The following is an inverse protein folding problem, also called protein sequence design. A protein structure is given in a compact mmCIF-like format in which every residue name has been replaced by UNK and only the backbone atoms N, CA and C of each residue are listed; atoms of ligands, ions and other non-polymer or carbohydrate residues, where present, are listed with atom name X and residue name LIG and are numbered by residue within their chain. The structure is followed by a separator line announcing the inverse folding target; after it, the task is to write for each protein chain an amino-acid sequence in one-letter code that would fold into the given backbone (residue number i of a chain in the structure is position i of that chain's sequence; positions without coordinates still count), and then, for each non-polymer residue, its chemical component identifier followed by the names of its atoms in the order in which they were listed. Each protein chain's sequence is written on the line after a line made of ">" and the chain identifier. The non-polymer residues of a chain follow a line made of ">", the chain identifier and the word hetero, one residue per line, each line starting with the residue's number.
data_IF_679242834644
#
_entry.id   IF_679242834644
#
_cell.length_a   1.000
_cell.length_b   1.000
_cell.length_c   1.000
_cell.angle_alpha   90.00
_cell.angle_beta   90.00
_cell.angle_gamma   90.00
#
_symmetry.space_group_name_H-M   'P 1'
#
loop_
_entity.id
_entity.type
_entity.pdbx_description
1 polymer ?
#
# COMPACT_ATOMS: atom_id res chain seq x y z
N UNK A 1 -4.22 4.74 -12.84
CA UNK A 1 -4.22 6.32 -11.98
C UNK A 1 -3.11 6.73 -12.17
N UNK A 2 -2.19 6.24 -10.55
CA UNK A 2 -0.97 6.72 -10.16
C UNK A 2 0.02 6.82 -11.50
N UNK A 3 0.02 5.81 -12.50
CA UNK A 3 0.83 5.91 -13.39
C UNK A 3 0.56 6.66 -14.09
N UNK A 4 -0.58 7.36 -14.76
CA UNK A 4 -0.99 8.57 -15.32
C UNK A 4 -0.68 9.98 -15.06
N UNK A 5 -0.82 9.96 -13.52
CA UNK A 5 -0.29 11.26 -12.94
C UNK A 5 0.98 11.36 -12.52
N UNK A 6 1.89 10.27 -12.74
CA UNK A 6 3.22 10.47 -12.23
C UNK A 6 4.04 10.68 -13.12
N UNK A 7 3.20 10.25 -14.25
CA UNK A 7 4.22 10.10 -16.12
C UNK A 7 5.09 8.99 -16.08
N UNK A 8 5.32 8.83 -17.22
CA UNK A 8 5.92 7.51 -17.47
C UNK A 8 7.48 7.25 -16.88
N UNK A 9 7.79 8.04 -16.16
CA UNK A 9 9.05 7.89 -15.71
C UNK A 9 9.04 6.78 -14.25
N UNK A 10 7.77 6.67 -13.79
CA UNK A 10 6.85 5.61 -12.19
C UNK A 10 6.85 4.01 -13.44
N UNK A 11 6.29 4.61 -14.31
CA UNK A 11 5.94 3.17 -15.66
C UNK A 11 7.18 2.34 -15.61
N UNK A 12 8.18 3.39 -16.21
CA UNK A 12 9.51 2.80 -16.48
C UNK A 12 10.05 1.77 -15.46
N UNK A 13 10.17 2.65 -14.57
CA UNK A 13 11.26 2.52 -13.16
C UNK A 13 10.46 1.15 -12.59
N UNK A 14 9.01 0.81 -12.54
CA UNK A 14 8.14 -0.11 -11.92
C UNK A 14 8.40 -1.32 -12.60
N UNK A 15 9.03 -0.85 -14.65
CA UNK A 15 8.88 -1.89 -15.06
C UNK A 15 10.23 -2.53 -15.19
N UNK A 16 11.30 -2.13 -15.21
CA UNK A 16 12.61 -2.26 -14.50
C UNK A 16 12.76 -3.20 -13.01
N UNK A 17 11.85 -2.69 -12.26
CA UNK A 17 12.15 -3.20 -10.87
C UNK A 17 11.22 -4.65 -11.07
N UNK A 18 10.29 -5.20 -11.84
CA UNK A 18 9.81 -6.12 -11.97
C UNK A 18 10.56 -7.05 -13.19
N UNK A 19 11.12 -6.66 -13.99
CA UNK A 19 12.27 -7.17 -14.64
C UNK A 19 13.37 -8.13 -14.25
N UNK A 20 14.14 -6.96 -13.58
CA UNK A 20 15.05 -7.11 -12.65
C UNK A 20 14.69 -8.53 -11.35
N UNK A 21 13.88 -8.35 -10.66
CA UNK A 21 13.62 -9.11 -9.71
C UNK A 21 12.94 -10.61 -10.56
N UNK A 22 12.33 -10.78 -11.71
CA UNK A 22 11.99 -11.98 -12.71
C UNK A 22 11.23 -12.67 -12.10
N UNK A 23 9.83 -12.04 -11.50
CA UNK A 23 8.97 -13.14 -10.82
C UNK A 23 7.70 -11.86 -10.26
N UNK A 24 6.40 -12.13 -10.29
CA UNK A 24 5.85 -10.98 -9.77
C UNK A 24 5.88 -10.77 -7.88
N UNK A 25 5.14 -9.32 -7.79
CA UNK A 25 5.38 -8.94 -6.67
C UNK A 25 4.56 -9.80 -5.22
N UNK A 26 4.95 -11.00 -4.49
CA UNK A 26 4.29 -11.70 -3.72
C UNK A 26 3.17 -10.38 -3.05
N UNK A 27 2.27 -11.05 -2.53
CA UNK A 27 1.20 -10.23 -1.91
C UNK A 27 1.52 -9.96 -0.51
N UNK A 28 1.18 -8.57 -0.26
CA UNK A 28 1.87 -8.09 1.30
C UNK A 28 3.03 -7.45 1.46
N UNK A 29 4.01 -7.23 0.42
CA UNK A 29 5.31 -6.86 0.47
C UNK A 29 5.28 -5.28 0.00
N UNK A 30 5.95 -4.80 -0.10
CA UNK A 30 6.12 -3.24 -0.41
C UNK A 30 7.62 -2.94 -0.98
N UNK A 31 7.57 -2.32 -2.51
CA UNK A 31 8.18 -1.39 -3.02
C UNK A 31 8.62 0.19 -2.91
N UNK A 32 9.67 0.69 -2.88
CA UNK A 32 9.57 2.29 -3.19
C UNK A 32 10.28 2.75 -4.25
N UNK A 33 9.53 3.75 -4.76
CA UNK A 33 10.14 4.64 -5.78
C UNK A 33 10.29 5.59 -5.44
N UNK A 34 10.73 6.95 -6.29
CA UNK A 34 10.30 8.28 -6.43
C UNK A 34 9.41 8.50 -7.14
N UNK A 35 8.66 9.57 -6.29
CA UNK A 35 7.28 10.25 -6.85
C UNK A 35 6.86 10.20 -8.74
N UNK A 36 8.11 11.09 -8.23
CA UNK A 36 8.47 12.18 -10.41
C UNK A 36 7.19 13.05 -10.17
N UNK A 37 6.25 13.44 -10.92
CA UNK A 37 5.36 14.37 -11.05
C UNK A 37 4.28 14.66 -10.02
N UNK A 38 4.41 13.07 -9.18
CA UNK A 38 3.37 13.56 -7.87
C UNK A 38 3.91 14.28 -6.85
N UNK A 39 2.64 14.89 -6.30
CA UNK A 39 3.26 15.74 -5.04
C UNK A 39 4.32 15.44 -3.60
N UNK A 40 3.94 13.99 -3.70
CA UNK A 40 4.76 13.22 -2.81
C UNK A 40 6.46 12.78 -3.50
N UNK A 41 7.12 13.06 -2.13
CA UNK A 41 8.45 12.48 -2.59
C UNK A 41 8.74 11.00 -3.07
N UNK A 42 8.02 10.13 -2.54
CA UNK A 42 8.41 8.56 -3.17
C UNK A 42 6.87 7.35 -3.10
N UNK A 43 6.66 6.51 -3.95
CA UNK A 43 5.56 6.09 -3.98
C UNK A 43 5.89 4.76 -3.49
N UNK A 44 4.87 4.58 -2.44
CA UNK A 44 5.02 2.72 -2.08
C UNK A 44 3.65 2.06 -2.74
N UNK A 45 4.58 1.24 -3.52
CA UNK A 45 4.00 -0.37 -3.82
C UNK A 45 3.81 -1.24 -3.35
N UNK A 46 1.71 -1.65 -2.95
CA UNK A 46 1.85 -2.88 -2.34
C UNK A 46 1.14 -3.94 -3.29
N UNK A 47 1.13 -5.05 -3.16
CA UNK A 47 0.42 -6.06 -3.91
C UNK A 47 -0.92 -6.19 -2.67
N UNK A 48 -2.20 -5.81 -2.59
CA UNK A 48 -3.23 -6.22 -1.57
C UNK A 48 -3.62 -7.83 -2.30
N UNK A 49 -4.34 -8.68 -1.06
CA UNK A 49 -5.22 -9.98 -1.38
C UNK A 49 -6.05 -9.76 -2.38
N UNK A 50 -6.66 -10.67 -3.45
CA UNK A 50 -7.59 -10.93 -4.07
C UNK A 50 -9.17 -11.71 -3.81
N UNK A 51 -9.90 -10.89 -2.96
CA UNK A 51 -10.87 -11.91 -2.21
C UNK A 51 -11.87 -12.34 -3.51
N UNK A 52 -11.54 -13.57 -4.25
CA UNK A 52 -12.29 -14.32 -4.89
C UNK A 52 -13.17 -15.19 -4.43
N UNK A 53 -14.70 -15.03 -3.81
CA UNK A 53 -16.01 -16.15 -3.31
C UNK A 53 -15.81 -15.09 -1.87
N UNK A 54 -15.69 -16.28 -1.45
CA UNK A 54 -15.22 -16.07 0.47
C UNK A 54 -14.22 -15.60 1.13
N UNK A 55 -14.82 -14.35 1.89
CA UNK A 55 -13.27 -13.89 2.53
C UNK A 55 -12.64 -14.83 3.38
N UNK A 56 -11.55 -14.58 3.36
CA UNK A 56 -11.14 -15.88 4.94
C UNK A 56 -9.38 -15.09 5.55
N UNK A 57 -9.00 -16.18 7.00
CA UNK A 57 -8.22 -15.32 7.75
C UNK A 57 -6.72 -15.03 6.85
N UNK A 58 -6.78 -15.50 6.00
CA UNK A 58 -5.55 -15.29 5.18
C UNK A 58 -5.38 -13.99 4.09
N UNK A 59 -6.70 -14.04 3.54
CA UNK A 59 -6.79 -12.03 2.94
C UNK A 59 -6.53 -11.20 4.28
N UNK A 60 -7.09 -11.45 4.86
CA UNK A 60 -7.17 -10.09 6.45
C UNK A 60 -5.69 -10.19 6.69
N UNK A 61 -5.10 -11.34 6.91
CA UNK A 61 -3.41 -11.47 7.52
C UNK A 61 -2.83 -10.88 6.43
N UNK A 62 -2.56 -10.94 5.06
CA UNK A 62 -2.29 -10.82 3.61
C UNK A 62 -2.68 -9.02 3.59
N UNK A 63 -3.60 -8.21 3.87
CA UNK A 63 -3.51 -7.56 3.89
C UNK A 63 -3.15 -6.27 5.50
N UNK A 64 -3.33 -6.95 6.30
CA UNK A 64 -2.68 -6.33 7.21
C UNK A 64 -1.11 -6.20 6.97
N UNK A 65 -0.45 -7.18 6.54
CA UNK A 65 0.82 -7.55 6.00
C UNK A 65 1.40 -6.35 4.51
N UNK A 66 0.12 -5.93 3.76
CA UNK A 66 0.63 -4.50 3.31
C UNK A 66 1.24 -3.22 3.85
N UNK A 67 0.06 -3.17 4.91
CA UNK A 67 -0.08 -1.75 5.59
C UNK A 67 1.64 -1.72 6.77
N UNK A 68 1.78 -3.26 6.98
CA UNK A 68 3.10 -2.96 7.58
C UNK A 68 4.86 -2.87 6.68
N UNK A 69 4.13 -3.85 5.80
CA UNK A 69 5.39 -3.89 4.76
C UNK A 69 5.38 -2.16 4.52
N UNK A 70 4.75 -1.64 4.15
CA UNK A 70 4.89 0.12 3.47
C UNK A 70 5.13 0.34 4.90
N UNK A 71 4.89 0.63 6.24
CA UNK A 71 5.43 1.49 7.10
C UNK A 71 6.83 1.27 7.46
N UNK A 72 7.17 -0.29 7.25
CA UNK A 72 8.54 -0.53 7.37
C UNK A 72 9.46 -0.05 6.98
N UNK A 73 8.99 -0.13 5.39
CA UNK A 73 10.05 0.44 4.13
C UNK A 73 9.84 1.94 4.52
N UNK A 74 8.70 2.73 4.50
CA UNK A 74 8.97 4.02 5.07
C UNK A 74 9.70 4.92 6.28
N UNK A 75 9.62 3.79 7.33
CA UNK A 75 10.61 4.22 8.38
C UNK A 75 11.81 3.71 7.90
N UNK A 76 12.17 3.03 7.54
CA UNK A 76 13.66 2.57 6.85
C UNK A 76 14.30 3.50 6.05
N UNK A 77 13.34 3.93 5.30
CA UNK A 77 13.58 5.20 4.57
C UNK A 77 14.04 6.49 4.99
N UNK A 78 13.92 6.67 6.05
CA UNK A 78 13.62 7.71 6.94
C UNK A 78 12.39 8.66 6.60
N UNK A 79 11.47 8.03 6.15
CA UNK A 79 9.91 8.87 6.09
C UNK A 79 9.09 9.08 7.44
N UNK A 80 8.78 10.58 7.76
CA UNK A 80 7.81 10.27 8.70
C UNK A 80 6.74 10.32 8.82
N UNK A 81 5.93 10.71 7.46
CA UNK A 81 4.61 10.72 7.22
C UNK A 81 4.23 10.04 5.55
N UNK A 82 3.07 8.90 6.01
CA UNK A 82 2.27 7.72 5.17
C UNK A 82 1.15 8.37 4.82
N UNK A 83 0.91 8.40 3.63
CA UNK A 83 -0.92 8.61 3.02
C UNK A 83 -0.78 6.82 2.25
N UNK A 84 -2.23 6.65 2.78
CA UNK A 84 -2.69 5.08 2.42
C UNK A 84 -4.12 5.66 1.59
N UNK A 85 -4.48 4.72 0.46
CA UNK A 85 -5.20 4.75 0.02
C UNK A 85 -6.10 3.68 0.36
N UNK A 86 -7.26 3.04 0.01
CA UNK A 86 -8.18 1.86 0.47
C UNK A 86 -7.75 0.65 -0.51
N UNK A 87 -6.56 -0.58 0.26
CA UNK A 87 -6.18 -1.09 -0.21
C UNK A 87 -7.15 -2.81 -0.34
N UNK A 88 -7.25 -3.06 -1.90
CA UNK A 88 -8.06 -4.54 -1.87
C UNK A 88 -9.43 -4.13 -1.87
N UNK A 89 -10.10 -2.66 -2.03
CA UNK A 89 -11.49 -2.52 -1.70
C UNK A 89 -11.98 -2.05 -3.47
N UNK A 90 -11.47 -2.04 -4.32
CA UNK A 90 -11.70 -1.84 -5.59
C UNK A 90 -11.66 -3.12 -6.31
N UNK A 91 -11.19 -3.19 -7.43
CA UNK A 91 -11.26 -4.63 -8.12
C UNK A 91 -11.10 -5.50 -7.15
N UNK A 92 -10.06 -5.91 -6.13
CA UNK A 92 -10.00 -6.80 -5.49
C UNK A 92 -11.21 -7.52 -4.52
N UNK A 93 -12.15 -6.57 -4.45
CA UNK A 93 -13.13 -6.82 -3.66
C UNK A 93 -13.32 -7.45 -2.32
N UNK A 94 -11.98 -6.67 -1.45
CA UNK A 94 -12.03 -6.91 -0.40
C UNK A 94 -12.80 -5.84 0.43
N UNK A 95 -13.95 -6.46 1.23
CA UNK A 95 -14.94 -5.96 2.22
C UNK A 95 -14.55 -4.85 2.58
N UNK A 96 -15.17 -3.55 2.18
CA UNK A 96 -14.63 -2.16 2.50
C UNK A 96 -14.54 -2.08 4.03
N UNK A 97 -15.91 -2.30 4.83
CA UNK A 97 -15.26 -2.37 6.72
C UNK A 97 -14.43 -2.81 6.78
N UNK A 98 -14.42 -4.35 6.70
CA UNK A 98 -13.35 -5.35 7.32
C UNK A 98 -11.95 -4.56 7.22
N UNK A 99 -11.43 -4.13 5.57
CA UNK A 99 -10.58 -3.32 4.98
C UNK A 99 -10.46 -2.59 6.20
N UNK A 100 -11.08 -1.39 6.65
CA UNK A 100 -11.28 -0.05 6.89
C UNK A 100 -10.73 -0.27 8.55
N UNK A 101 -11.33 -1.90 9.24
CA UNK A 101 -11.43 -1.93 9.85
C UNK A 101 -9.63 -2.27 10.53
N UNK A 102 -9.32 -3.16 9.86
CA UNK A 102 -7.57 -4.10 9.59
C UNK A 102 -6.71 -3.00 9.11
N UNK A 103 -7.19 -2.14 8.79
CA UNK A 103 -6.15 -0.99 8.01
C UNK A 103 -5.86 -0.13 9.19
N UNK A 104 -6.79 0.41 10.04
CA UNK A 104 -6.93 1.15 11.42
C UNK A 104 -5.64 0.38 12.57
N UNK A 105 -6.64 -0.93 12.39
CA UNK A 105 -6.04 -1.70 13.37
C UNK A 105 -4.36 -1.96 13.55
N UNK A 106 -3.94 -1.89 12.40
CA UNK A 106 -2.75 -2.25 12.01
C UNK A 106 -1.65 -1.68 12.25
N UNK A 107 -2.27 -0.43 11.49
CA UNK A 107 -1.69 1.28 11.88
C UNK A 107 -1.47 1.67 13.22
N UNK A 108 -2.48 1.89 13.79
CA UNK A 108 -2.38 1.86 15.13
C UNK A 108 -1.57 1.33 15.91
N UNK A 109 -1.39 -0.29 16.25
CA UNK A 109 -0.21 -1.00 16.50
C UNK A 109 0.94 -0.67 15.71
N UNK A 110 1.18 -0.85 14.62
CA UNK A 110 2.74 -0.02 14.13
C UNK A 110 2.97 1.10 15.44
N UNK A 111 2.14 2.08 15.00
CA UNK A 111 2.48 3.29 15.43
C UNK A 111 2.93 3.70 17.13
N UNK A 112 2.55 2.01 17.73
CA UNK A 112 2.34 2.21 19.11
C UNK A 112 3.58 1.29 19.52
N UNK A 113 4.01 0.80 18.62
CA UNK A 113 5.52 -0.03 18.38
C UNK A 113 6.99 0.69 18.19
N UNK A 114 7.01 1.48 17.04
CA UNK A 114 7.73 2.33 16.58
C UNK A 114 7.42 3.72 16.10
N UNK A 115 8.36 4.38 16.79
CA UNK A 115 8.54 6.02 16.94
C UNK A 115 8.77 6.89 15.58
N UNK A 116 9.35 6.25 14.60
CA UNK A 116 9.74 6.99 13.49
C UNK A 116 8.60 7.42 12.59
N UNK A 117 7.76 6.36 12.58
CA UNK A 117 6.88 7.54 11.49
C UNK A 117 5.79 8.00 12.88
N UNK A 118 5.69 9.39 12.20
CA UNK A 118 4.86 10.65 13.13
C UNK A 118 3.04 10.51 12.68
N UNK A 119 3.16 10.69 11.37
CA UNK A 119 1.95 10.65 10.77
C UNK A 119 1.74 9.78 9.88
N UNK A 120 -0.16 9.08 9.78
CA UNK A 120 -0.39 8.69 8.98
C UNK A 120 -1.74 9.01 8.30
N UNK A 121 -1.75 9.44 6.80
CA UNK A 121 -3.44 9.66 6.78
C UNK A 121 -4.04 8.34 5.66
N UNK A 122 -5.43 8.65 5.98
CA UNK A 122 -6.21 7.46 4.87
C UNK A 122 -6.95 8.42 4.17
N UNK A 123 -7.12 8.24 3.11
CA UNK A 123 -7.75 8.92 1.63
C UNK A 123 -8.69 8.02 1.52
N UNK A 124 -9.82 8.32 1.61
CA UNK A 124 -10.88 7.57 1.44
C UNK A 124 -11.61 8.68 0.27
N UNK A 125 -11.83 7.22 -0.79
CA UNK A 125 -12.54 8.01 -1.92
C UNK A 125 -14.09 7.30 -1.66
N UNK A 126 -14.91 8.67 -1.95
CA UNK A 126 -16.11 8.12 -1.70
C UNK A 126 -16.14 7.54 -3.39
N UNK A 127 -16.30 6.64 -3.48
CA UNK A 127 -17.28 6.34 -5.06
C UNK A 127 -18.37 5.91 -4.99
N UNK A 128 -18.99 6.94 -5.54
CA UNK A 128 -20.60 6.69 -5.47
C UNK A 128 -21.23 5.48 -6.42
N UNK A 129 -20.71 4.48 -6.63
CA UNK A 129 -21.74 3.56 -6.71
C UNK A 129 -23.07 3.05 -6.91
#
# INVERSE_FOLDING_TARGET
>A
IIHSVSGIQLRLTCDEIMREQGYEEPTGRAKITPGYNLPACYVLHTVGPIVSGRLTDRHCRQLADCYRSCLDLAAESGLKSVAFCCISTGEFHFPRKKAAEIAVRTVMDYLNRDTRIKKVVFNVFKTEL
#
